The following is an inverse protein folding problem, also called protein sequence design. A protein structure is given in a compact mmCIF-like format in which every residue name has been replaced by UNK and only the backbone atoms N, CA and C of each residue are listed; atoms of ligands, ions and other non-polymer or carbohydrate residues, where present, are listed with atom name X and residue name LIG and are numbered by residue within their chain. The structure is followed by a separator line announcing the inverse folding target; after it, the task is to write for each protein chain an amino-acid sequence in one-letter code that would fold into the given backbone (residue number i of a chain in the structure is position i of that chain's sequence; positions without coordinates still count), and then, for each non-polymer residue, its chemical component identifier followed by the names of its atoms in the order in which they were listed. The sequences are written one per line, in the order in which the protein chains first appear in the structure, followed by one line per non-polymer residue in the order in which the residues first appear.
data_IF_202577948266
#
_entry.id   IF_202577948266
#
_cell.length_a   1.000
_cell.length_b   1.000
_cell.length_c   1.000
_cell.angle_alpha   90.00
_cell.angle_beta   90.00
_cell.angle_gamma   90.00
#
_symmetry.space_group_name_H-M   'P 1'
#
loop_
_entity.id
_entity.type
_entity.pdbx_description
1 polymer ?
#
# COMPACT_ATOMS: atom_id res chain seq x y z
N UNK A 1 -1.37 -5.98 -27.47
CA UNK A 1 0.39 -5.80 -27.51
C UNK A 1 0.90 -6.86 -26.39
N UNK A 2 1.86 -7.70 -27.11
CA UNK A 2 2.67 -9.05 -26.35
C UNK A 2 3.47 -8.09 -25.62
N UNK A 3 3.24 -8.29 -24.33
CA UNK A 3 4.55 -7.72 -23.25
C UNK A 3 5.95 -8.71 -23.41
N UNK A 4 6.61 -8.02 -24.27
CA UNK A 4 7.64 -8.87 -24.29
C UNK A 4 8.97 -9.14 -23.24
N UNK A 5 8.36 -8.18 -21.68
CA UNK A 5 9.28 -8.28 -20.71
C UNK A 5 8.44 -9.04 -19.67
N UNK A 6 9.74 -9.96 -19.18
CA UNK A 6 9.27 -10.78 -17.94
C UNK A 6 8.64 -9.05 -16.70
N UNK A 7 7.75 -10.21 -16.06
CA UNK A 7 7.12 -9.08 -14.96
C UNK A 7 7.80 -9.24 -13.26
N UNK A 8 8.24 -8.59 -12.48
CA UNK A 8 8.11 -8.78 -11.66
C UNK A 8 6.95 -8.68 -10.30
N UNK A 9 6.48 -10.41 -10.17
CA UNK A 9 5.67 -10.34 -9.49
C UNK A 9 5.24 -10.28 -7.76
N UNK A 10 5.14 -9.46 -7.04
CA UNK A 10 4.98 -9.56 -5.86
C UNK A 10 3.42 -10.18 -5.36
N UNK A 11 3.75 -11.34 -4.35
CA UNK A 11 2.80 -11.85 -3.51
C UNK A 11 2.03 -11.85 -2.15
N UNK A 12 1.31 -11.15 -1.89
CA UNK A 12 0.88 -10.85 -0.84
C UNK A 12 -0.29 -11.98 0.16
N UNK A 13 0.11 -12.76 0.96
CA UNK A 13 -0.83 -13.91 1.59
C UNK A 13 -1.39 -14.10 2.98
N UNK A 14 -2.19 -14.69 3.10
CA UNK A 14 -2.96 -14.20 4.86
C UNK A 14 -2.11 -15.58 5.25
N UNK A 15 -0.98 -15.26 5.88
CA UNK A 15 -0.39 -15.84 6.82
C UNK A 15 -0.78 -17.40 7.31
N UNK A 16 -2.07 -17.80 7.34
CA UNK A 16 -2.77 -18.67 7.01
C UNK A 16 -2.64 -20.05 5.87
N UNK A 17 -2.31 -19.71 5.01
CA UNK A 17 -2.15 -20.33 3.53
C UNK A 17 -0.65 -20.64 3.15
N UNK A 18 -0.25 -21.58 3.50
CA UNK A 18 0.71 -22.44 2.68
C UNK A 18 0.60 -22.74 1.24
N UNK A 19 -0.11 -22.10 0.28
CA UNK A 19 -0.96 -22.17 -1.03
C UNK A 19 0.58 -22.22 -1.68
N UNK A 20 1.37 -22.99 -1.77
CA UNK A 20 2.63 -23.43 -2.88
C UNK A 20 1.40 -23.23 -4.08
N UNK A 21 1.49 -21.89 -4.73
CA UNK A 21 1.63 -21.68 -6.19
C UNK A 21 1.96 -22.22 -7.17
N UNK A 22 1.64 -23.60 -7.03
CA UNK A 22 2.56 -24.43 -7.97
C UNK A 22 2.73 -23.98 -9.40
N UNK A 23 3.56 -22.94 -9.62
CA UNK A 23 3.23 -22.49 -10.75
C UNK A 23 3.51 -23.17 -12.13
N UNK A 24 1.99 -23.37 -12.78
CA UNK A 24 2.42 -24.12 -13.97
C UNK A 24 3.07 -23.61 -14.98
N UNK A 25 3.57 -24.38 -15.95
CA UNK A 25 5.21 -24.38 -16.79
C UNK A 25 4.72 -22.29 -17.30
N UNK A 26 3.48 -22.34 -17.53
CA UNK A 26 3.31 -21.20 -18.37
C UNK A 26 3.31 -19.39 -17.66
N UNK A 27 2.96 -20.00 -16.36
CA UNK A 27 3.41 -18.85 -15.60
C UNK A 27 5.02 -18.65 -15.52
N UNK A 28 6.17 -19.60 -15.48
CA UNK A 28 7.34 -19.05 -15.14
C UNK A 28 7.88 -18.50 -16.52
N UNK A 29 7.29 -18.35 -17.62
CA UNK A 29 8.05 -18.04 -18.80
C UNK A 29 7.56 -16.11 -18.76
N UNK A 30 6.41 -15.89 -18.29
CA UNK A 30 6.35 -14.50 -17.69
C UNK A 30 6.69 -13.76 -16.67
N UNK A 31 6.29 -14.43 -15.12
CA UNK A 31 6.66 -14.15 -14.19
C UNK A 31 8.31 -14.51 -13.75
N UNK A 32 9.09 -13.28 -13.31
CA UNK A 32 10.50 -13.28 -13.04
C UNK A 32 10.55 -14.11 -11.95
N UNK A 33 10.28 -14.10 -10.79
CA UNK A 33 9.88 -13.88 -9.09
C UNK A 33 9.01 -13.56 -8.10
N UNK A 34 8.97 -14.61 -7.42
CA UNK A 34 8.21 -13.90 -5.84
C UNK A 34 9.19 -13.32 -5.64
N UNK A 35 8.80 -11.57 -4.83
CA UNK A 35 10.26 -11.39 -3.59
C UNK A 35 9.51 -11.27 -2.56
N UNK A 36 10.14 -12.45 -1.57
CA UNK A 36 10.15 -12.56 -0.36
C UNK A 36 10.11 -10.68 0.48
N UNK A 37 9.52 -10.32 1.00
CA UNK A 37 9.70 -8.70 1.39
C UNK A 37 11.51 -8.70 2.61
N UNK A 38 11.89 -9.25 2.18
CA UNK A 38 13.59 -8.80 2.98
C UNK A 38 14.26 -7.59 3.15
N UNK A 39 13.89 -7.40 1.90
CA UNK A 39 14.09 -5.76 1.42
C UNK A 39 13.18 -4.60 0.68
N UNK A 40 13.35 -3.49 1.73
CA UNK A 40 12.57 -2.38 1.33
C UNK A 40 12.79 -1.80 -0.41
N UNK A 41 14.04 -2.01 -0.50
CA UNK A 41 14.84 -1.46 -1.69
C UNK A 41 14.19 -2.25 -2.96
N UNK A 42 13.73 -3.31 -3.26
CA UNK A 42 13.26 -4.37 -4.18
C UNK A 42 11.87 -3.44 -4.84
N UNK A 43 11.05 -3.06 -3.80
CA UNK A 43 9.56 -2.22 -3.99
C UNK A 43 9.27 -1.45 -5.56
N UNK A 44 10.45 -1.30 -6.07
CA UNK A 44 10.60 -0.20 -7.18
C UNK A 44 10.72 -0.78 -8.04
N UNK A 45 10.96 -2.38 -8.17
CA UNK A 45 11.03 -3.34 -9.36
C UNK A 45 9.58 -4.06 -9.69
N UNK A 46 8.46 -3.98 -8.39
CA UNK A 46 7.42 -4.70 -9.21
C UNK A 46 6.58 -4.30 -9.83
N UNK A 47 5.88 -4.78 -11.23
CA UNK A 47 5.50 -4.88 -11.72
C UNK A 47 3.66 -4.67 -11.79
N UNK A 48 3.65 -5.69 -10.78
CA UNK A 48 1.81 -6.00 -10.40
C UNK A 48 2.23 -6.63 -8.86
N UNK A 49 1.08 -6.68 -8.32
CA UNK A 49 0.88 -7.49 -6.64
C UNK A 49 -0.02 -7.83 -7.28
N UNK A 50 -0.22 -9.50 -6.76
CA UNK A 50 -1.25 -10.38 -6.23
C UNK A 50 -1.58 -10.72 -4.86
N UNK A 51 -2.63 -10.35 -4.56
CA UNK A 51 -3.33 -10.80 -3.13
C UNK A 51 -3.85 -11.61 -3.16
N UNK A 52 -3.77 -12.41 -2.25
CA UNK A 52 -4.45 -14.00 -1.90
C UNK A 52 -5.36 -13.54 -0.25
N UNK A 53 -6.49 -14.11 -0.44
CA UNK A 53 -6.63 -13.48 1.14
C UNK A 53 -7.88 -12.39 0.39
N UNK A 54 -8.07 -11.72 1.86
CA UNK A 54 -9.65 -11.03 2.40
C UNK A 54 -9.00 -9.60 1.70
N UNK A 55 -9.93 -8.68 2.18
CA UNK A 55 -9.53 -7.32 2.22
C UNK A 55 -8.30 -6.85 2.72
N UNK A 56 -8.23 -7.58 3.63
CA UNK A 56 -6.84 -7.57 5.06
C UNK A 56 -6.26 -7.47 4.34
N UNK A 57 -6.17 -7.85 3.38
CA UNK A 57 -4.28 -8.54 2.45
C UNK A 57 -4.08 -7.19 1.82
N UNK A 58 -5.23 -7.02 1.12
CA UNK A 58 -5.01 -5.52 0.21
C UNK A 58 -4.64 -4.33 0.75
N UNK A 59 -4.80 -4.34 2.09
CA UNK A 59 -4.59 -3.10 2.19
C UNK A 59 -3.41 -3.54 3.51
N UNK A 60 -2.64 -4.32 3.68
CA UNK A 60 -1.47 -4.95 3.97
C UNK A 60 -0.73 -5.03 3.02
N UNK A 61 -1.03 -5.33 1.66
CA UNK A 61 -0.33 -4.70 0.94
C UNK A 61 0.02 -3.35 0.13
N UNK A 62 -1.07 -2.76 0.27
CA UNK A 62 -1.08 -1.09 -0.30
C UNK A 62 -0.28 -0.74 1.45
N UNK A 63 -0.09 -0.72 2.00
CA UNK A 63 0.46 -0.27 3.52
C UNK A 63 2.34 -0.29 2.84
N UNK A 64 2.75 -1.44 2.23
CA UNK A 64 4.11 -1.45 1.71
C UNK A 64 4.30 -0.21 0.73
N UNK A 65 3.47 0.37 -0.34
CA UNK A 65 3.57 0.77 -1.24
C UNK A 65 3.23 2.10 -0.53
N UNK A 66 3.82 2.91 -0.14
CA UNK A 66 4.37 4.23 0.41
C UNK A 66 4.74 5.30 -0.59
N UNK A 67 5.05 5.23 -1.62
CA UNK A 67 4.99 6.14 -3.36
C UNK A 67 3.82 5.64 -3.86
N UNK A 68 4.60 5.16 -5.19
CA UNK A 68 3.90 4.18 -6.53
C UNK A 68 3.50 3.09 -6.02
N UNK A 69 2.18 2.65 -6.39
CA UNK A 69 1.61 1.51 -6.28
C UNK A 69 0.87 0.74 -7.87
N UNK A 70 2.26 -0.55 -7.92
CA UNK A 70 1.79 -1.14 -9.06
C UNK A 70 0.05 -1.70 -9.18
N UNK A 71 -0.35 -2.05 -10.42
CA UNK A 71 -1.83 -2.51 -10.54
C UNK A 71 -1.73 -3.48 -9.60
N UNK A 72 -2.61 -3.81 -8.88
CA UNK A 72 -2.50 -4.86 -7.82
C UNK A 72 -4.41 -5.85 -8.33
N UNK A 73 -3.74 -7.07 -8.45
CA UNK A 73 -5.26 -8.31 -8.95
C UNK A 73 -5.02 -9.18 -7.61
N UNK A 74 -6.21 -9.32 -6.97
CA UNK A 74 -6.67 -9.89 -5.68
C UNK A 74 -7.67 -11.18 -5.84
N UNK A 75 -7.40 -11.75 -5.29
CA UNK A 75 -8.32 -12.94 -5.26
C UNK A 75 -8.65 -13.36 -3.72
N UNK A 76 -10.34 -13.26 -3.29
CA UNK A 76 -11.01 -13.88 -2.55
C UNK A 76 -10.47 -15.50 -2.36
N UNK A 77 -9.98 -15.96 -0.93
CA UNK A 77 -10.31 -17.54 -0.75
C UNK A 77 -11.38 -17.58 0.17
N UNK A 78 -12.46 -17.27 -0.10
CA UNK A 78 -13.54 -17.74 1.16
C UNK A 78 -15.04 -16.86 0.40
N UNK A 79 -15.01 -15.92 1.49
CA UNK A 79 -16.42 -15.25 1.20
C UNK A 79 -15.93 -13.82 0.27
N UNK A 80 -16.51 -13.43 -1.27
CA UNK A 80 -16.24 -12.23 -1.51
C UNK A 80 -16.04 -10.88 -0.95
N UNK A 81 -15.03 -10.17 -0.92
CA UNK A 81 -14.72 -8.81 -0.33
C UNK A 81 -15.53 -7.69 -0.91
N UNK A 82 -15.36 -6.74 -0.19
CA UNK A 82 -15.18 -5.71 -1.44
C UNK A 82 -14.07 -5.18 -2.31
N UNK A 83 -13.11 -5.63 -1.62
CA UNK A 83 -11.90 -5.17 -2.55
C UNK A 83 -11.22 -6.62 -3.05
N UNK A 84 -11.52 -7.52 -2.64
CA UNK A 84 -11.35 -8.94 -3.83
C UNK A 84 -12.05 -9.46 -4.16
N UNK A 85 -12.44 -9.30 -5.40
CA UNK A 85 -13.53 -9.05 -6.71
C UNK A 85 -13.25 -10.84 -7.22
N UNK A 86 -12.36 -11.22 -7.18
CA UNK A 86 -12.17 -12.59 -7.82
C UNK A 86 -12.34 -13.51 -6.87
N UNK A 87 -13.14 -15.22 -7.24
CA UNK A 87 -12.95 -16.10 -6.95
C UNK A 87 -11.73 -16.93 -6.74
N UNK A 88 -10.48 -17.13 -6.10
CA UNK A 88 -9.33 -17.85 -6.45
C UNK A 88 -9.72 -19.38 -7.43
N UNK A 89 -10.77 -19.81 -7.09
CA UNK A 89 -11.25 -21.25 -8.50
C UNK A 89 -11.16 -20.46 -9.72
N UNK A 90 -11.17 -19.35 -10.23
CA UNK A 90 -11.18 -19.30 -11.41
C UNK A 90 -9.78 -18.36 -11.53
N UNK A 91 -8.64 -17.99 -10.66
CA UNK A 91 -7.50 -17.60 -10.89
C UNK A 91 -6.66 -17.66 -12.10
N UNK A 92 -6.60 -19.40 -12.47
CA UNK A 92 -5.67 -19.21 -13.95
C UNK A 92 -6.57 -18.58 -15.22
N UNK A 93 -7.84 -18.65 -15.59
CA UNK A 93 -8.20 -17.84 -16.36
C UNK A 93 -8.23 -16.25 -16.16
N UNK A 94 -8.38 -15.65 -15.17
CA UNK A 94 -8.45 -14.42 -15.08
C UNK A 94 -6.90 -13.92 -15.25
N UNK A 95 -5.83 -14.78 -14.26
CA UNK A 95 -4.52 -14.38 -14.84
C UNK A 95 -3.91 -14.22 -16.01
N UNK A 96 -4.50 -15.05 -17.26
CA UNK A 96 -4.42 -14.99 -18.46
C UNK A 96 -5.00 -13.72 -19.65
N UNK A 97 -6.40 -13.70 -18.72
CA UNK A 97 -6.95 -12.18 -19.33
C UNK A 97 -5.68 -11.05 -18.63
N UNK A 98 -5.30 -10.94 -17.23
CA UNK A 98 -4.33 -9.13 -17.23
C UNK A 98 -3.35 -9.78 -17.94
N UNK A 99 -2.58 -11.19 -18.00
CA UNK A 99 -1.24 -11.20 -18.77
C UNK A 99 -1.40 -10.60 -20.40
N UNK A 100 -2.97 -10.84 -20.84
CA UNK A 100 -2.92 -10.91 -22.36
C UNK A 100 -3.60 -9.06 -22.18
N UNK A 101 -3.55 -8.57 -21.41
CA UNK A 101 -3.56 -6.65 -21.34
C UNK A 101 -5.17 -6.71 -21.54
N UNK A 102 -6.45 -8.03 -21.52
CA UNK A 102 -7.76 -7.96 -21.80
C UNK A 102 -8.64 -7.30 -20.70
N UNK A 103 -7.89 -6.62 -19.85
CA UNK A 103 -8.23 -6.28 -18.45
C UNK A 103 -8.84 -5.02 -18.08
N UNK A 104 -10.00 -3.91 -17.49
CA UNK A 104 -9.91 -2.88 -16.84
C UNK A 104 -9.13 -3.43 -15.58
N UNK A 105 -8.85 -1.12 -15.53
CA UNK A 105 -8.12 -1.33 -14.38
C UNK A 105 -8.78 0.00 -13.51
N UNK A 106 -9.53 -0.22 -12.08
CA UNK A 106 -10.00 0.61 -11.43
C UNK A 106 -8.69 1.65 -10.81
N UNK A 107 -8.71 2.55 -10.27
CA UNK A 107 -8.04 3.38 -9.79
C UNK A 107 -8.37 3.80 -8.54
N UNK A 108 -8.42 3.63 -7.57
CA UNK A 108 -8.38 4.22 -6.43
C UNK A 108 -7.63 5.22 -5.35
N UNK A 109 -8.25 5.93 -4.67
CA UNK A 109 -7.47 7.27 -4.30
C UNK A 109 -6.85 6.75 -2.76
N UNK A 110 -6.06 7.27 -2.40
CA UNK A 110 -5.74 6.89 -1.21
C UNK A 110 -5.52 8.47 -0.64
N UNK A 111 -5.73 8.71 1.28
CA UNK A 111 -5.37 10.03 1.60
C UNK A 111 -3.88 9.88 2.07
N UNK A 112 -3.56 10.86 1.94
CA UNK A 112 -2.00 11.46 2.17
C UNK A 112 -2.32 12.65 3.81
N UNK A 113 -1.31 11.62 4.44
CA UNK A 113 -1.62 12.06 6.20
C UNK A 113 -0.44 12.53 6.77
N UNK A 114 -0.38 13.55 6.86
CA UNK A 114 1.30 14.27 7.92
C UNK A 114 0.95 14.63 9.12
N UNK A 115 1.74 13.94 9.65
CA UNK A 115 1.92 14.02 11.23
C UNK A 115 2.94 15.09 11.59
N UNK A 116 2.83 16.30 12.14
CA UNK A 116 3.13 17.45 12.47
C UNK A 116 2.93 17.17 14.06
N UNK A 117 4.46 17.81 14.36
CA UNK A 117 4.41 17.78 16.20
C UNK A 117 5.30 19.09 16.49
N UNK A 118 4.72 20.30 17.24
CA UNK A 118 4.95 21.60 17.12
C UNK A 118 5.98 21.56 18.34
N UNK A 119 7.45 21.93 18.07
CA UNK A 119 8.57 22.20 18.93
C UNK A 119 9.21 20.99 18.96
N UNK A 120 9.13 20.31 18.24
CA UNK A 120 10.24 18.87 17.99
C UNK A 120 11.73 19.14 17.12
N UNK A 121 12.52 20.04 17.87
CA UNK A 121 13.83 20.85 17.39
C UNK A 121 14.68 19.51 17.01
N UNK A 122 14.46 18.70 16.10
CA UNK A 122 15.72 17.81 15.53
C UNK A 122 15.58 16.73 16.63
N UNK A 123 15.22 15.51 16.99
CA UNK A 123 15.17 14.47 17.14
C UNK A 123 14.99 13.29 16.17
N UNK A 124 15.98 13.10 15.78
CA UNK A 124 16.14 12.10 14.55
C UNK A 124 16.07 10.85 15.27
N UNK A 125 14.57 10.35 15.21
CA UNK A 125 14.02 9.48 15.86
C UNK A 125 14.14 8.23 13.82
N UNK A 126 15.45 8.00 13.52
CA UNK A 126 15.47 7.41 12.45
C UNK A 126 15.08 5.67 12.89
N UNK A 127 13.61 5.26 12.66
CA UNK A 127 12.62 4.17 12.42
C UNK A 127 12.60 3.93 11.50
N UNK A 128 13.10 5.50 10.39
CA UNK A 128 12.51 4.69 8.57
C UNK A 128 14.20 4.90 8.11
N UNK A 129 15.02 3.95 7.39
CA UNK A 129 16.17 4.12 6.73
C UNK A 129 15.90 4.86 5.92
N UNK A 130 16.59 6.42 6.07
CA UNK A 130 17.69 6.93 5.05
C UNK A 130 17.79 6.61 3.90
N UNK A 131 16.74 7.76 3.05
CA UNK A 131 16.74 8.16 1.75
C UNK A 131 17.65 9.38 1.12
N UNK A 132 18.77 9.43 1.04
CA UNK A 132 20.00 10.28 1.30
C UNK A 132 20.32 10.04 0.20
N UNK A 133 19.62 10.94 -1.26
CA UNK A 133 20.24 11.20 -2.63
C UNK A 133 19.85 12.34 -2.64
N UNK A 134 20.55 12.82 -1.87
CA UNK A 134 21.06 15.01 -2.06
C UNK A 134 21.36 15.25 -2.93
N UNK A 135 20.31 15.68 -4.02
CA UNK A 135 20.30 16.30 -5.19
C UNK A 135 20.19 18.02 -4.32
N UNK A 136 21.53 18.67 -4.73
CA UNK A 136 22.03 20.04 -4.46
C UNK A 136 21.03 20.96 -5.17
N UNK A 137 19.63 21.12 -4.49
CA UNK A 137 19.31 22.35 -5.12
C UNK A 137 18.52 23.17 -4.08
N UNK A 138 19.45 24.29 -4.21
CA UNK A 138 19.68 25.39 -2.92
C UNK A 138 18.00 26.06 -3.52
N UNK A 139 17.00 25.57 -2.45
CA UNK A 139 15.80 26.83 -2.19
C UNK A 139 15.42 26.84 -0.80
N UNK A 140 15.06 27.69 -0.03
CA UNK A 140 15.18 28.18 1.59
C UNK A 140 13.16 27.71 1.57
N UNK A 141 13.05 27.00 2.19
CA UNK A 141 11.82 26.68 2.74
C UNK A 141 11.94 25.34 4.08
N UNK A 142 10.88 26.04 4.92
CA UNK A 142 11.28 25.47 6.48
C UNK A 142 10.93 24.08 6.55
N UNK A 143 11.58 23.21 6.14
CA UNK A 143 11.36 22.10 6.52
C UNK A 143 10.86 21.34 7.50
N UNK A 144 9.74 21.79 7.70
CA UNK A 144 8.60 20.82 9.18
C UNK A 144 8.82 19.72 8.73
N UNK A 145 9.95 19.29 9.19
CA UNK A 145 9.75 16.83 9.41
C UNK A 145 8.88 16.68 9.84
N UNK A 146 7.92 16.59 9.50
CA UNK A 146 6.74 15.52 9.34
C UNK A 146 6.30 14.06 8.73
N UNK A 147 6.26 13.11 9.37
CA UNK A 147 6.11 12.35 8.80
C UNK A 147 5.11 11.41 8.04
N UNK A 148 4.91 11.34 6.80
CA UNK A 148 3.88 11.18 5.89
C UNK A 148 3.06 9.68 5.75
N UNK A 149 2.11 9.57 5.82
CA UNK A 149 1.17 8.06 5.38
C UNK A 149 0.54 7.63 4.11
N UNK A 150 0.39 6.95 3.87
CA UNK A 150 -0.41 6.83 2.36
C UNK A 150 -1.63 5.65 3.18
N UNK A 151 -3.44 6.19 3.93
CA UNK A 151 -4.34 5.25 3.84
C UNK A 151 -5.17 5.20 2.81
N UNK A 152 -5.87 4.05 2.51
CA UNK A 152 -6.63 3.10 1.64
C UNK A 152 -7.90 4.02 2.02
N UNK A 153 -8.03 2.94 2.87
CA UNK A 153 -10.10 3.15 3.56
C UNK A 153 -10.29 4.48 4.14
N UNK A 154 -9.28 4.77 5.69
CA UNK A 154 -9.80 6.16 6.24
C UNK A 154 -8.72 6.22 7.27
N UNK A 155 -8.48 7.30 8.31
CA UNK A 155 -7.75 7.78 9.35
C UNK A 155 -8.34 7.53 10.31
N UNK A 156 -7.91 7.47 11.13
CA UNK A 156 -8.90 7.25 12.80
C UNK A 156 -8.01 8.28 13.48
N UNK A 157 -8.45 9.02 14.48
CA UNK A 157 -7.89 9.98 15.65
C UNK A 157 -8.49 9.15 16.63
N UNK A 158 -7.85 8.41 17.62
CA UNK A 158 -8.47 8.05 18.53
C UNK A 158 -7.65 8.25 19.93
N UNK A 159 -8.51 8.54 21.06
CA UNK A 159 -7.52 8.82 22.38
C UNK A 159 -6.78 7.82 23.05
N UNK A 160 -6.85 6.94 21.97
CA UNK A 160 -5.79 5.50 23.15
C UNK A 160 -6.52 5.29 24.23
N UNK A 161 -5.27 4.87 25.00
CA UNK A 161 -5.35 4.79 26.16
C UNK A 161 -5.98 5.16 27.08
N UNK A 162 -5.74 6.55 27.03
CA UNK A 162 -6.30 7.93 27.85
C UNK A 162 -7.72 7.20 28.07
N UNK A 163 -8.23 7.55 29.34
CA UNK A 163 -9.40 7.84 30.18
C UNK A 163 -10.06 9.19 29.66
N UNK A 164 -9.47 10.01 29.63
CA UNK A 164 -10.52 11.56 29.12
C UNK A 164 -10.27 11.70 27.34
N UNK A 165 -11.66 11.96 26.98
CA UNK A 165 -12.17 12.21 25.55
C UNK A 165 -11.34 13.10 25.02
N UNK A 166 -10.79 12.65 24.01
CA UNK A 166 -9.76 13.68 23.16
C UNK A 166 -10.45 14.71 22.58
N UNK A 167 -9.60 15.83 23.12
CA UNK A 167 -10.34 17.49 22.13
C UNK A 167 -9.63 17.39 20.70
N UNK A 168 -10.37 17.69 20.42
CA UNK A 168 -9.53 17.86 18.92
C UNK A 168 -10.58 19.03 18.11
N UNK A 169 -9.47 19.89 17.44
CA UNK A 169 -10.27 20.92 16.88
C UNK A 169 -10.06 20.57 14.97
N UNK A 170 -11.03 21.13 14.69
CA UNK A 170 -11.14 20.65 13.21
C UNK A 170 -10.83 21.85 12.42
N UNK A 171 -10.08 21.59 11.42
CA UNK A 171 -9.80 22.77 10.41
C UNK A 171 -10.11 22.21 8.76
N UNK A 172 -10.39 23.11 8.04
CA UNK A 172 -11.16 22.93 6.62
C UNK A 172 -10.44 23.55 5.57
N UNK A 173 -9.31 23.33 4.95
CA UNK A 173 -8.50 24.87 4.69
C UNK A 173 -7.82 25.91 5.24
N UNK A 174 -7.13 25.47 6.34
CA UNK A 174 -6.79 26.65 7.17
C UNK A 174 -8.22 27.60 8.04
N UNK A 175 -9.41 26.84 7.31
CA UNK A 175 -10.85 27.54 8.14
C UNK A 175 -10.99 26.60 9.57
N UNK A 176 -11.09 27.19 10.78
CA UNK A 176 -12.18 26.26 11.76
C UNK A 176 -13.12 25.81 11.49
N UNK A 177 -13.14 25.23 11.88
CA UNK A 177 -14.95 24.37 11.41
C UNK A 177 -15.99 23.85 12.94
N UNK A 178 -14.91 23.01 13.46
CA UNK A 178 -15.59 22.85 14.95
C UNK A 178 -14.21 21.89 15.79
N UNK A 179 -14.60 22.29 17.16
CA UNK A 179 -14.34 20.98 18.20
C UNK A 179 -15.39 20.21 18.25
N UNK A 180 -14.07 18.82 18.14
CA UNK A 180 -14.73 17.33 18.50
C UNK A 180 -14.00 17.10 19.94
N UNK A 181 -15.07 16.40 20.42
CA UNK A 181 -14.93 15.69 22.01
C UNK A 181 -15.49 14.36 21.95
N UNK A 182 -14.35 13.49 21.87
CA UNK A 182 -15.16 12.10 21.38
C UNK A 182 -14.02 11.23 21.96
N UNK A 183 -14.30 9.50 21.77
CA UNK A 183 -13.19 8.60 21.58
C UNK A 183 -12.12 8.33 20.46
#
# INVERSE_FOLDING_TARGET
MKIHRRLNVFVETDDRTHLHITTDSDLQENIERCIPLDKKNDLCKIDLVICLGGDGTLLHASSLFQKSCPPVLSFSMGSLGFLTPFDFKFHENILNEVLSGKVAVLLRTRLNCTIIKEGSDNVLTSDTPDDSVRTNETNTSNNVGGMSHLALNEVVIDRGPNSYLSNLDLYINDKFITKVQGD
#
